data_IF_371386821281
#
_entry.id   IF_371386821281
#
_cell.length_a   1.000
_cell.length_b   1.000
_cell.length_c   1.000
_cell.angle_alpha   90.00
_cell.angle_beta   90.00
_cell.angle_gamma   90.00
#
_symmetry.space_group_name_H-M   'P 1'
#
loop_
_entity.id
_entity.type
_entity.pdbx_description
1 polymer ?
#
# COMPACT_ATOMS: atom_id res chain seq x y z
N UNK A 1 0.64 15.23 20.44
CA UNK A 1 -0.12 16.92 20.46
C UNK A 1 -1.66 16.53 21.35
N UNK A 2 -1.72 15.32 20.80
CA UNK A 2 -2.83 15.01 21.82
C UNK A 2 -2.47 13.48 22.52
N UNK A 3 -3.22 13.05 23.75
CA UNK A 3 -3.01 12.29 23.67
C UNK A 3 -4.05 11.16 23.20
N UNK A 4 -3.48 9.86 23.44
CA UNK A 4 -4.38 8.62 22.54
C UNK A 4 -5.56 8.09 22.63
N UNK A 5 -6.58 8.75 23.99
CA UNK A 5 -7.68 8.63 24.24
C UNK A 5 -8.40 9.80 22.89
N UNK A 6 -7.66 11.00 22.99
CA UNK A 6 -8.33 12.20 21.91
C UNK A 6 -8.10 11.68 20.57
N UNK A 7 -6.93 11.00 20.33
CA UNK A 7 -6.35 10.28 19.39
C UNK A 7 -7.88 9.29 18.74
N UNK A 8 -8.17 8.69 19.42
CA UNK A 8 -9.11 7.55 19.17
C UNK A 8 -10.25 7.92 18.95
N UNK A 9 -10.83 9.13 19.64
CA UNK A 9 -12.22 9.74 19.96
C UNK A 9 -12.34 10.77 18.43
N UNK A 10 -11.00 11.29 17.91
CA UNK A 10 -10.98 12.18 16.31
C UNK A 10 -11.39 11.01 15.60
N UNK A 11 -10.65 9.87 15.50
CA UNK A 11 -11.11 8.95 14.29
C UNK A 11 -12.45 8.76 14.11
N UNK A 12 -13.17 8.60 15.40
CA UNK A 12 -14.19 7.50 15.61
C UNK A 12 -15.44 8.84 15.26
N UNK A 13 -14.93 9.96 15.53
CA UNK A 13 -15.79 11.08 15.30
C UNK A 13 -15.61 11.12 13.38
N UNK A 14 -14.32 11.08 12.90
CA UNK A 14 -14.18 11.43 11.69
C UNK A 14 -15.05 10.33 10.32
N UNK A 15 -14.96 9.01 10.81
CA UNK A 15 -15.46 7.83 10.44
C UNK A 15 -16.80 8.06 10.28
N UNK A 16 -17.44 8.26 11.77
CA UNK A 16 -19.22 8.97 11.73
C UNK A 16 -19.45 10.04 10.69
N UNK A 17 -18.56 10.32 10.57
CA UNK A 17 -19.00 12.00 9.92
C UNK A 17 -18.79 11.43 8.32
N UNK A 18 -17.87 10.56 8.04
CA UNK A 18 -17.96 10.32 6.96
C UNK A 18 -19.01 9.29 6.12
N UNK A 19 -19.65 8.21 7.19
CA UNK A 19 -20.79 7.67 7.04
C UNK A 19 -22.02 8.33 7.17
N UNK A 20 -22.01 9.77 8.08
CA UNK A 20 -23.34 10.26 8.02
C UNK A 20 -23.50 10.64 6.11
N UNK A 21 -22.37 11.71 6.02
CA UNK A 21 -22.58 12.48 4.61
C UNK A 21 -22.54 11.51 3.33
N UNK A 22 -22.39 10.09 3.72
CA UNK A 22 -22.78 9.22 2.59
C UNK A 22 -24.14 8.98 2.79
N UNK A 23 -24.65 8.86 3.98
CA UNK A 23 -25.80 8.15 4.05
C UNK A 23 -27.23 9.34 3.41
N UNK A 24 -26.56 10.96 2.94
CA UNK A 24 -27.60 11.97 2.29
C UNK A 24 -26.80 11.33 0.99
N UNK A 25 -26.45 10.16 0.24
CA UNK A 25 -26.70 10.07 -0.61
C UNK A 25 -27.80 9.23 -1.18
N UNK A 26 -28.52 9.39 0.19
CA UNK A 26 -29.54 8.08 -0.13
C UNK A 26 -29.46 6.89 -0.74
N UNK A 27 -28.38 6.58 -1.45
CA UNK A 27 -27.92 5.62 -2.12
C UNK A 27 -27.87 4.62 -1.12
N UNK A 28 -27.73 2.98 -0.87
CA UNK A 28 -27.59 2.05 -0.18
C UNK A 28 -26.13 1.52 -0.52
N UNK A 29 -26.24 0.91 -1.49
CA UNK A 29 -24.89 0.17 -2.22
C UNK A 29 -23.51 1.18 -1.99
N UNK A 30 -23.75 2.68 -1.71
CA UNK A 30 -22.30 3.28 -1.90
C UNK A 30 -22.15 3.65 0.05
N UNK A 31 -23.63 3.41 0.49
CA UNK A 31 -23.09 3.72 2.20
C UNK A 31 -22.25 1.94 2.83
N UNK A 32 -23.20 0.69 1.93
CA UNK A 32 -22.59 -0.51 2.27
C UNK A 32 -21.50 -0.39 1.96
N UNK A 33 -20.81 -0.09 0.68
CA UNK A 33 -19.70 -0.17 0.43
C UNK A 33 -18.07 0.41 1.34
N UNK A 34 -18.72 1.58 1.23
CA UNK A 34 -17.67 2.98 2.75
C UNK A 34 -17.89 2.03 3.94
N UNK A 35 -18.85 1.60 4.45
CA UNK A 35 -19.28 0.51 5.67
C UNK A 35 -18.20 -1.00 5.16
N UNK A 36 -18.37 -1.74 3.97
CA UNK A 36 -17.23 -2.50 3.78
C UNK A 36 -15.66 -2.18 3.85
N UNK A 37 -15.71 -0.76 3.37
CA UNK A 37 -14.31 -0.54 2.97
C UNK A 37 -13.86 -0.04 4.91
N UNK A 38 -14.04 0.36 5.62
CA UNK A 38 -13.93 0.73 7.02
C UNK A 38 -13.67 -1.16 7.23
N UNK A 39 -14.11 -1.76 7.63
CA UNK A 39 -14.14 -3.07 7.71
C UNK A 39 -12.27 -3.74 7.09
N UNK A 40 -12.42 -3.53 5.55
CA UNK A 40 -11.38 -4.18 4.94
C UNK A 40 -9.98 -3.57 5.62
N UNK A 41 -10.10 -2.28 6.18
CA UNK A 41 -8.70 -1.30 6.41
C UNK A 41 -8.75 -1.94 7.63
N UNK A 42 -9.33 -2.18 8.47
CA UNK A 42 -9.32 -2.42 10.23
C UNK A 42 -8.59 -4.34 10.03
N UNK A 43 -9.32 -4.57 9.19
CA UNK A 43 -9.03 -6.69 8.84
C UNK A 43 -7.42 -6.38 8.10
N UNK A 44 -7.15 -5.55 6.92
CA UNK A 44 -5.72 -5.27 6.81
C UNK A 44 -4.95 -5.35 8.09
N UNK A 45 -4.89 -4.14 8.91
CA UNK A 45 -4.23 -3.50 9.94
C UNK A 45 -4.10 -4.95 10.90
N UNK A 46 -5.32 -5.79 11.49
CA UNK A 46 -5.23 -6.87 12.22
C UNK A 46 -4.11 -7.76 11.39
N UNK A 47 -4.04 -7.92 10.13
CA UNK A 47 -3.00 -8.99 9.43
C UNK A 47 -1.99 -8.45 9.67
N UNK A 48 -1.92 -6.89 9.68
CA UNK A 48 -0.24 -6.61 9.63
C UNK A 48 0.36 -6.47 10.58
N UNK A 49 -0.41 -6.44 11.80
CA UNK A 49 0.27 -6.54 13.34
C UNK A 49 0.16 -8.29 13.67
N UNK A 50 -0.70 -9.15 13.32
CA UNK A 50 -0.17 -10.79 13.14
C UNK A 50 1.17 -10.92 12.59
N UNK A 51 1.44 -10.00 11.54
CA UNK A 51 2.42 -10.81 10.83
C UNK A 51 3.96 -10.54 11.62
N UNK A 52 3.27 -9.25 12.40
CA UNK A 52 5.13 -8.82 12.66
C UNK A 52 6.01 -9.57 13.31
N UNK A 53 4.96 -10.90 13.90
CA UNK A 53 5.71 -11.83 14.65
C UNK A 53 5.41 -13.31 13.83
N UNK A 54 5.02 -13.43 12.93
CA UNK A 54 4.94 -14.37 12.05
C UNK A 54 6.67 -14.78 11.16
N UNK A 55 7.09 -15.85 11.52
CA UNK A 55 8.55 -16.03 11.14
C UNK A 55 8.30 -16.36 9.78
N UNK A 56 6.72 -16.95 8.89
CA UNK A 56 6.67 -17.23 7.46
C UNK A 56 7.20 -16.06 6.88
N UNK A 57 7.51 -15.44 6.16
CA UNK A 57 8.28 -14.33 4.73
C UNK A 57 7.27 -14.50 3.32
N UNK A 58 6.79 -14.11 3.64
CA UNK A 58 5.66 -14.56 2.15
C UNK A 58 5.12 -13.40 1.79
N UNK A 59 5.42 -13.19 0.16
CA UNK A 59 5.09 -11.60 -0.87
C UNK A 59 3.65 -12.12 -0.75
N UNK A 60 3.42 -13.59 -0.46
CA UNK A 60 1.87 -13.15 -0.41
C UNK A 60 0.86 -12.69 0.55
N UNK A 61 1.40 -12.85 1.42
CA UNK A 61 0.72 -11.90 2.68
C UNK A 61 1.36 -10.60 2.46
N UNK A 62 2.58 -10.33 2.26
CA UNK A 62 3.16 -8.46 1.95
C UNK A 62 1.81 -8.07 1.07
N UNK A 63 1.60 -8.95 -0.35
CA UNK A 63 0.63 -8.24 -1.19
C UNK A 63 -1.02 -8.37 -0.42
N UNK A 64 -1.10 -9.02 0.78
CA UNK A 64 -2.34 -9.01 1.21
C UNK A 64 -2.68 -7.92 2.14
N UNK A 65 -1.73 -7.61 2.97
CA UNK A 65 -1.32 -6.24 3.77
C UNK A 65 -1.82 -5.82 3.38
N UNK A 66 -0.76 -4.90 1.88
CA UNK A 66 -0.53 -3.50 1.21
C UNK A 66 -2.16 -3.58 0.88
N UNK A 67 -2.99 -4.26 0.02
CA UNK A 67 -4.11 -4.21 -0.84
C UNK A 67 -4.96 -3.86 0.71
N UNK A 68 -5.15 -4.58 1.36
CA UNK A 68 -6.26 -4.40 2.60
C UNK A 68 -6.14 -2.68 3.32
N UNK A 69 -4.72 -2.54 4.03
CA UNK A 69 -4.45 -1.80 4.60
C UNK A 69 -4.56 -0.52 3.68
N UNK A 70 -4.14 -0.43 2.18
CA UNK A 70 -3.97 0.97 1.89
C UNK A 70 -4.52 1.16 0.24
N UNK A 71 -4.32 0.00 -0.48
CA UNK A 71 -5.02 -0.15 -2.28
C UNK A 71 -6.42 0.16 -1.92
N UNK A 72 -7.44 -0.16 -0.91
CA UNK A 72 -8.82 -0.92 -0.93
C UNK A 72 -9.60 0.64 -0.41
N UNK A 73 -8.58 1.36 -0.17
CA UNK A 73 -8.95 2.92 -0.04
C UNK A 73 -8.93 3.82 -1.58
N UNK A 74 -8.42 3.75 -2.83
CA UNK A 74 -7.86 3.58 -3.68
C UNK A 74 -9.15 3.05 -4.72
N UNK A 75 -9.17 1.90 -4.44
CA UNK A 75 -10.23 0.61 -5.19
C UNK A 75 -11.27 1.19 -4.92
N UNK A 76 -11.87 1.91 -3.54
CA UNK A 76 -12.90 2.29 -2.87
C UNK A 76 -13.28 3.77 -3.95
N UNK A 77 -12.62 4.62 -3.68
CA UNK A 77 -12.64 5.91 -4.39
C UNK A 77 -13.02 5.72 -5.93
N UNK A 78 -12.25 4.84 -6.75
CA UNK A 78 -12.59 4.31 -7.83
C UNK A 78 -13.63 4.32 -8.48
N UNK A 79 -14.25 3.19 -7.50
CA UNK A 79 -15.48 2.51 -7.65
C UNK A 79 -16.78 2.98 -7.02
N UNK A 80 -16.61 3.70 -5.94
CA UNK A 80 -17.82 4.93 -5.73
C UNK A 80 -18.16 5.55 -6.65
N UNK A 81 -16.88 6.35 -7.48
CA UNK A 81 -16.96 7.21 -8.42
C UNK A 81 -17.49 6.60 -9.75
N UNK A 82 -16.86 5.61 -9.82
CA UNK A 82 -18.18 4.61 -11.16
C UNK A 82 -19.35 4.50 -10.77
N UNK A 83 -19.80 3.93 -9.89
CA UNK A 83 -21.27 3.79 -8.93
C UNK A 83 -22.03 5.06 -9.43
N UNK A 84 -21.24 6.22 -8.63
CA UNK A 84 -22.03 7.37 -8.72
C UNK A 84 -22.56 8.22 -10.12
N UNK A 85 -22.14 7.82 -11.10
CA UNK A 85 -22.01 8.08 -12.38
C UNK A 85 -23.57 6.89 -12.92
N UNK A 86 -23.37 5.91 -12.58
CA UNK A 86 -24.15 4.87 -13.39
C UNK A 86 -23.61 3.95 -14.10
N UNK A 87 -22.62 3.69 -13.76
CA UNK A 87 -21.44 2.93 -14.55
C UNK A 87 -22.07 1.77 -14.53
N UNK A 88 -21.78 1.01 -15.64
CA UNK A 88 -22.13 -0.39 -16.02
C UNK A 88 -21.11 -1.67 -15.00
N UNK A 89 -21.97 -2.80 -14.42
CA UNK A 89 -21.42 -3.57 -13.61
C UNK A 89 -19.41 -3.81 -13.98
N UNK A 90 -19.34 -4.17 -15.41
CA UNK A 90 -18.38 -4.33 -16.20
C UNK A 90 -17.30 -3.26 -15.85
N UNK A 91 -17.67 -1.82 -15.68
CA UNK A 91 -16.93 -0.54 -15.63
C UNK A 91 -16.14 -0.25 -14.01
N UNK A 92 -17.90 -1.05 -13.49
CA UNK A 92 -17.15 -0.33 -11.99
C UNK A 92 -16.12 -1.12 -11.16
N UNK A 93 -16.08 -2.44 -11.97
CA UNK A 93 -15.05 -3.85 -11.66
C UNK A 93 -13.48 -3.15 -12.47
N UNK A 94 -13.60 -2.64 -12.93
CA UNK A 94 -12.48 -1.99 -14.34
C UNK A 94 -12.15 -0.94 -13.47
N UNK A 95 -13.00 -0.19 -12.71
CA UNK A 95 -12.81 1.33 -12.13
C UNK A 95 -11.76 1.02 -10.50
N UNK A 96 -12.38 -0.17 -9.98
CA UNK A 96 -11.89 -1.07 -9.03
C UNK A 96 -10.50 -1.52 -9.11
N UNK A 97 -10.12 -2.05 -10.22
CA UNK A 97 -8.88 -2.48 -10.61
C UNK A 97 -8.09 -1.43 -10.61
N UNK A 98 -7.99 -0.39 -11.38
CA UNK A 98 -7.41 0.54 -11.84
C UNK A 98 -7.35 1.34 -9.99
N UNK A 99 -8.21 1.54 -9.24
CA UNK A 99 -7.72 1.91 -8.11
C UNK A 99 -6.99 1.21 -7.38
N UNK A 100 -6.77 -0.10 -7.44
CA UNK A 100 -6.02 -1.23 -6.62
C UNK A 100 -4.96 -1.18 -6.78
N UNK A 101 -4.85 -1.00 -8.18
CA UNK A 101 -3.25 -0.92 -8.97
C UNK A 101 -2.38 0.42 -8.23
N UNK A 102 -3.21 1.39 -8.41
CA UNK A 102 -2.61 2.67 -7.98
C UNK A 102 -2.33 2.81 -6.48
N UNK A 103 -3.08 2.18 -5.80
CA UNK A 103 -3.03 2.31 -4.32
C UNK A 103 -1.62 0.82 -3.79
N UNK A 104 -1.44 -0.03 -4.72
CA UNK A 104 -0.72 -1.12 -4.62
C UNK A 104 0.76 -0.17 -5.35
N UNK A 105 1.12 0.49 -6.09
CA UNK A 105 2.21 1.50 -6.56
C UNK A 105 2.40 2.39 -5.48
N UNK A 106 1.39 3.02 -4.83
CA UNK A 106 1.86 4.42 -3.85
C UNK A 106 2.03 3.41 -2.55
N UNK A 107 1.88 2.17 -2.14
CA UNK A 107 2.19 1.75 -1.15
C UNK A 107 3.86 1.23 -1.22
N UNK A 108 4.08 0.36 -2.54
CA UNK A 108 5.45 -0.25 -3.06
C UNK A 108 6.34 0.59 -2.98
N UNK A 109 5.70 2.04 -3.49
CA UNK A 109 6.92 2.99 -3.43
C UNK A 109 7.14 3.74 -2.31
N UNK A 110 6.27 3.72 -1.68
CA UNK A 110 6.55 4.37 -0.08
C UNK A 110 7.38 3.29 0.82
N UNK A 111 7.43 1.98 0.68
CA UNK A 111 7.63 0.89 0.94
C UNK A 111 9.76 1.05 0.43
N UNK A 112 9.60 1.23 -0.72
CA UNK A 112 10.95 1.54 -1.39
C UNK A 112 11.91 2.65 -1.00
N UNK A 113 11.01 3.85 -0.52
CA UNK A 113 11.52 5.09 0.40
C UNK A 113 12.20 4.77 1.51
N UNK A 114 11.73 3.46 2.29
CA UNK A 114 12.36 3.54 3.65
C UNK A 114 14.13 2.58 2.85
N UNK A 115 14.48 2.15 2.20
CA UNK A 115 15.51 1.98 2.05
C UNK A 115 16.63 3.23 1.80
N UNK A 116 16.02 3.99 1.52
CA UNK A 116 17.12 5.26 1.59
C UNK A 116 16.98 6.31 2.56
N UNK A 117 18.26 6.97 2.46
CA UNK A 117 18.15 8.19 3.88
C UNK A 117 17.38 9.67 3.20
N UNK A 118 16.74 10.30 3.47
CA UNK A 118 15.60 11.42 3.05
C UNK A 118 16.84 12.40 4.43
N UNK A 119 17.91 13.05 3.71
CA UNK A 119 18.65 14.32 4.68
C UNK A 119 17.65 15.35 4.50
N UNK A 120 16.68 15.29 3.63
CA UNK A 120 15.89 16.90 3.93
C UNK A 120 14.93 16.56 5.48
N UNK A 121 14.60 15.68 5.83
CA UNK A 121 13.68 15.12 7.24
C UNK A 121 14.10 14.39 8.09
N UNK A 122 16.25 14.07 7.72
CA UNK A 122 16.68 13.54 8.73
C UNK A 122 15.79 11.70 9.25
N UNK A 123 14.73 11.24 8.35
CA UNK A 123 14.57 10.22 8.19
C UNK A 123 15.81 8.63 8.35
N UNK A 124 15.97 7.72 9.20
CA UNK A 124 16.62 7.12 9.09
C UNK A 124 16.08 5.97 8.30
N UNK A 125 17.41 5.45 7.64
CA UNK A 125 16.32 3.70 6.67
C UNK A 125 15.86 2.98 7.70
N UNK A 126 15.15 2.08 7.14
CA UNK A 126 14.69 0.70 7.68
C UNK A 126 13.95 0.72 8.89
N UNK A 127 12.90 1.97 8.84
CA UNK A 127 12.04 2.28 9.83
C UNK A 127 11.01 0.85 9.98
N UNK A 128 10.80 0.71 8.97
CA UNK A 128 9.97 -0.72 8.93
C UNK A 128 10.50 -2.26 9.60
N UNK A 129 11.55 -1.81 9.24
CA UNK A 129 12.46 -2.92 10.07
C UNK A 129 12.58 -2.91 11.65
N UNK A 130 12.53 -1.93 11.54
CA UNK A 130 12.66 -1.42 13.11
C UNK A 130 11.77 -1.36 13.81
N UNK A 131 10.31 -1.22 13.10
CA UNK A 131 8.72 -2.29 13.55
C UNK A 131 8.33 -3.53 13.11
N UNK A 132 9.76 -4.12 13.29
CA UNK A 132 9.18 -5.16 12.62
C UNK A 132 8.37 -5.59 11.64
N UNK A 133 8.56 -5.12 10.50
CA UNK A 133 7.77 -5.35 9.51
C UNK A 133 9.08 -5.43 8.20
N UNK A 134 8.68 -6.65 7.47
CA UNK A 134 9.62 -6.89 6.14
C UNK A 134 8.77 -6.32 4.89
N UNK A 135 9.34 -5.38 4.11
CA UNK A 135 8.99 -5.12 2.76
C UNK A 135 9.31 -5.81 1.47
N UNK A 136 8.72 -5.62 0.46
CA UNK A 136 8.83 -6.67 -0.82
C UNK A 136 10.31 -6.26 -1.31
N UNK A 137 10.97 -5.48 -1.00
CA UNK A 137 12.45 -5.38 -1.56
C UNK A 137 13.43 -6.42 -0.60
N UNK A 138 13.16 -6.41 0.32
CA UNK A 138 14.05 -7.68 1.12
C UNK A 138 13.28 -8.89 1.25
N UNK A 139 12.30 -9.03 1.02
CA UNK A 139 11.20 -10.19 1.12
C UNK A 139 11.61 -10.79 -0.01
N UNK A 140 11.86 -10.15 -1.38
CA UNK A 140 12.33 -10.81 -3.00
C UNK A 140 13.90 -11.29 -2.27
N UNK A 141 14.38 -10.82 -2.05
CA UNK A 141 15.94 -10.98 -1.46
C UNK A 141 16.20 -11.98 -1.17
N UNK A 142 15.47 -12.23 0.23
CA UNK A 142 15.52 -13.60 1.01
C UNK A 142 14.96 -14.49 0.45
N UNK A 143 13.99 -14.71 -0.43
CA UNK A 143 12.82 -15.71 -1.25
C UNK A 143 14.35 -16.11 -2.50
N UNK A 144 14.84 -15.40 -2.87
CA UNK A 144 15.44 -15.93 -4.17
C UNK A 144 16.90 -15.81 -3.68
N UNK A 145 17.46 -15.83 -3.20
CA UNK A 145 19.42 -15.87 -2.06
C UNK A 145 18.72 -17.34 -1.24
N UNK A 146 18.17 -17.11 -0.47
CA UNK A 146 18.01 -18.48 0.74
C UNK A 146 19.24 -18.24 1.86
N UNK A 147 20.02 -16.73 1.66
CA UNK A 147 20.85 -16.69 2.92
C UNK A 147 20.30 -16.85 4.30
N UNK A 148 20.70 -18.22 4.71
CA UNK A 148 20.78 -18.45 6.02
C UNK A 148 20.99 -17.50 7.69
N UNK A 149 22.03 -16.35 6.78
CA UNK A 149 22.43 -15.29 7.75
C UNK A 149 21.25 -13.92 7.36
N UNK A 150 21.40 -13.87 6.62
CA UNK A 150 20.13 -13.17 6.32
C UNK A 150 18.82 -13.26 6.79
N UNK A 151 17.97 -14.67 7.03
CA UNK A 151 16.90 -15.06 7.12
C UNK A 151 17.29 -15.08 8.45
N UNK A 152 18.11 -15.56 9.15
CA UNK A 152 18.37 -14.74 10.76
C UNK A 152 18.27 -13.61 11.18
N UNK A 153 18.80 -12.65 10.45
CA UNK A 153 18.67 -11.49 10.91
C UNK A 153 17.10 -10.76 10.86
N UNK A 154 16.49 -11.32 9.12
CA UNK A 154 14.91 -10.90 9.28
C UNK A 154 13.91 -11.59 10.90
N UNK A 155 14.33 -12.81 11.21
CA UNK A 155 13.54 -13.25 11.84
C UNK A 155 13.72 -12.31 13.29
N UNK A 156 15.22 -11.91 13.80
CA UNK A 156 15.39 -10.89 14.50
C UNK A 156 14.17 -9.89 14.52
N UNK A 157 14.13 -8.97 13.02
CA UNK A 157 13.37 -8.41 12.77
C UNK A 157 11.69 -8.50 13.60
N UNK A 158 11.24 -9.63 13.06
CA UNK A 158 9.80 -10.03 13.06
C UNK A 158 10.04 -10.56 14.96
N UNK A 159 11.18 -10.49 15.52
CA UNK A 159 10.76 -10.62 17.48
C UNK A 159 11.31 -9.47 18.02
N UNK A 160 11.62 -8.41 17.24
CA UNK A 160 11.66 -7.26 17.63
C UNK A 160 13.26 -6.77 18.45
N UNK A 161 14.16 -8.03 18.38
CA UNK A 161 15.44 -7.59 18.80
C UNK A 161 16.72 -7.36 17.40
N UNK A 162 16.31 -7.04 16.83
CA UNK A 162 17.27 -6.67 15.38
C UNK A 162 17.86 -4.57 15.84
N UNK A 163 18.98 -4.88 15.67
CA UNK A 163 19.60 -3.23 16.13
C UNK A 163 19.85 -2.71 14.82
N UNK A 164 20.68 -1.50 14.74
CA UNK A 164 20.73 -0.58 13.67
C UNK A 164 21.82 -0.82 12.70
N UNK A 165 22.25 -1.78 12.89
CA UNK A 165 23.46 -2.33 12.34
C UNK A 165 23.37 -3.71 11.55
N UNK A 166 22.23 -4.68 12.02
CA UNK A 166 21.80 -5.35 11.30
C UNK A 166 20.61 -5.08 10.32
N UNK A 167 20.04 -4.11 10.81
CA UNK A 167 19.10 -3.38 9.97
C UNK A 167 19.78 -2.90 8.53
N UNK A 168 20.54 -1.85 8.72
CA UNK A 168 21.61 -1.18 7.68
C UNK A 168 22.07 -2.78 6.90
N UNK A 169 22.63 -4.09 7.17
CA UNK A 169 22.82 -5.02 6.52
C UNK A 169 21.85 -5.51 5.99
N UNK A 170 20.69 -5.77 6.30
CA UNK A 170 19.54 -6.21 5.13
C UNK A 170 19.07 -5.30 4.24
N UNK A 171 18.66 -3.95 4.44
CA UNK A 171 19.03 -2.88 3.57
C UNK A 171 19.79 -3.06 2.47
N UNK A 172 21.49 -3.50 3.28
CA UNK A 172 22.37 -3.44 1.83
C UNK A 172 22.16 -4.24 1.09
N UNK A 173 21.43 -5.71 1.46
CA UNK A 173 21.38 -6.86 1.15
C UNK A 173 20.31 -6.80 0.32
N UNK A 174 19.67 -6.25 0.50
CA UNK A 174 17.95 -6.23 -0.45
C UNK A 174 18.65 -5.02 -1.85
N UNK A 175 19.15 -3.97 -1.49
CA UNK A 175 19.76 -3.37 -2.59
C UNK A 175 20.82 -4.24 -3.24
N UNK A 176 21.31 -5.13 -2.83
CA UNK A 176 22.51 -5.69 -3.51
C UNK A 176 22.11 -6.70 -4.56
N UNK A 177 20.93 -7.43 -3.34
CA UNK A 177 20.49 -8.87 -4.19
C UNK A 177 18.72 -8.46 -5.39
N UNK A 178 18.94 -7.20 -5.96
CA UNK A 178 18.05 -7.00 -6.79
C UNK A 178 16.29 -6.33 -6.64
N UNK A 179 16.38 -6.66 -4.81
CA UNK A 179 15.14 -6.43 -4.66
C UNK A 179 14.29 -5.06 -4.87
N UNK A 180 15.07 -3.81 -4.85
CA UNK A 180 14.77 -2.61 -5.02
C UNK A 180 14.30 -2.95 -6.78
N UNK A 181 14.84 -3.23 -7.49
CA UNK A 181 15.09 -3.29 -9.29
C UNK A 181 13.72 -4.55 -8.96
N UNK A 182 13.45 -5.47 -8.70
CA UNK A 182 12.22 -6.34 -8.09
C UNK A 182 10.89 -5.30 -8.14
N UNK A 183 10.95 -4.96 -7.10
CA UNK A 183 9.70 -3.73 -6.51
C UNK A 183 9.33 -2.89 -7.44
N UNK A 184 10.29 -2.64 -8.51
CA UNK A 184 9.79 -1.43 -9.38
C UNK A 184 9.29 -1.92 -10.72
N UNK A 185 10.10 -3.37 -11.02
CA UNK A 185 9.15 -4.10 -11.59
C UNK A 185 7.69 -4.60 -11.43
N UNK A 186 7.43 -4.45 -10.40
CA UNK A 186 6.29 -4.72 -9.96
C UNK A 186 5.15 -3.37 -10.70
N UNK A 187 5.74 -2.61 -9.90
CA UNK A 187 5.36 -1.54 -10.12
C UNK A 187 4.65 -1.04 -11.19
N UNK A 188 5.62 -1.05 -12.08
CA UNK A 188 5.71 -1.22 -13.52
C UNK A 188 4.61 -1.96 -14.22
N UNK A 189 4.61 -2.88 -13.96
CA UNK A 189 3.76 -4.08 -14.40
C UNK A 189 2.08 -3.34 -14.28
N UNK A 190 1.76 -2.64 -13.13
CA UNK A 190 0.70 -2.52 -12.21
C UNK A 190 0.08 -0.99 -13.45
N UNK A 191 1.61 -0.43 -13.74
CA UNK A 191 1.05 1.18 -14.04
C UNK A 191 0.78 0.32 -15.65
N UNK A 192 1.62 -0.64 -16.15
CA UNK A 192 1.15 -0.64 -16.93
C UNK A 192 -0.48 -1.23 -17.90
N UNK A 193 -0.79 -1.84 -16.55
CA UNK A 193 -2.63 -2.34 -16.44
C UNK A 193 -3.30 -1.22 -16.33
N UNK A 194 -2.85 -0.62 -15.64
CA UNK A 194 -3.78 1.16 -15.50
C UNK A 194 -3.88 1.75 -16.58
N UNK A 195 -2.77 1.83 -17.54
CA UNK A 195 -2.55 2.90 -18.71
C UNK A 195 -3.70 1.98 -19.77
N UNK A 196 -3.48 0.96 -20.01
CA UNK A 196 -4.63 0.24 -20.84
C UNK A 196 -5.90 0.65 -19.97
N UNK A 197 -6.37 0.55 -19.17
CA UNK A 197 -7.77 0.76 -18.24
C UNK A 197 -7.97 2.11 -19.15
N UNK A 198 -7.19 3.59 -18.90
CA UNK A 198 -7.28 4.17 -19.44
C UNK A 198 -7.49 4.64 -20.52
N UNK A 199 -7.12 4.05 -21.76
CA UNK A 199 -6.96 3.49 -23.05
C UNK A 199 -8.20 3.46 -23.32
N UNK A 200 -9.10 2.55 -22.64
CA UNK A 200 -9.86 1.46 -22.73
C UNK A 200 -11.08 1.88 -22.51
N UNK A 201 -11.42 2.73 -21.17
CA UNK A 201 -12.19 3.21 -20.76
C UNK A 201 -12.34 4.67 -20.49
N UNK A 202 -11.41 5.26 -20.60
CA UNK A 202 -11.60 6.52 -20.48
C UNK A 202 -11.60 7.69 -21.66
N UNK A 203 -12.58 8.32 -22.10
CA UNK A 203 -13.16 8.39 -23.77
C UNK A 203 -12.69 9.84 -24.01
N UNK A 204 -12.87 10.93 -22.75
CA UNK A 204 -12.24 12.11 -22.78
C UNK A 204 -10.15 12.23 -22.76
N UNK A 205 -9.60 12.73 -23.68
CA UNK A 205 -8.17 12.77 -23.93
C UNK A 205 -7.67 13.29 -22.79
N UNK A 206 -8.32 14.40 -22.32
CA UNK A 206 -7.97 15.69 -21.39
C UNK A 206 -8.14 15.02 -19.97
N UNK A 207 -8.85 13.74 -19.53
CA UNK A 207 -8.74 13.39 -18.21
C UNK A 207 -8.34 12.27 -18.06
N UNK A 208 -7.84 11.35 -19.27
CA UNK A 208 -7.22 10.29 -19.84
C UNK A 208 -5.32 10.96 -19.32
N UNK A 209 -4.90 11.52 -19.79
CA UNK A 209 -3.74 12.72 -19.91
C UNK A 209 -3.77 12.97 -18.35
N UNK A 210 -4.85 13.73 -17.62
CA UNK A 210 -4.52 13.99 -15.88
C UNK A 210 -4.59 12.59 -15.45
N UNK A 211 -5.18 11.64 -15.55
CA UNK A 211 -4.78 10.51 -14.90
C UNK A 211 -3.93 9.38 -14.94
N UNK A 212 -2.96 9.65 -16.25
CA UNK A 212 -1.81 9.33 -16.32
C UNK A 212 -0.55 10.07 -16.44
N UNK A 213 -0.74 11.38 -16.31
CA UNK A 213 -0.01 12.29 -15.38
C UNK A 213 0.11 11.64 -13.23
N UNK A 214 -0.85 11.33 -12.78
CA UNK A 214 -1.13 10.82 -11.63
C UNK A 214 -0.56 9.50 -11.34
N UNK A 215 -0.71 8.77 -12.21
CA UNK A 215 -0.08 7.39 -12.31
C UNK A 215 1.79 7.50 -12.38
N UNK A 216 2.10 8.05 -13.18
CA UNK A 216 3.56 8.87 -13.30
C UNK A 216 3.76 9.23 -12.13
N UNK A 217 3.65 10.45 -11.56
CA UNK A 217 3.66 10.85 -10.84
C UNK A 217 3.75 10.16 -9.37
N UNK A 218 3.02 9.48 -8.95
CA UNK A 218 3.09 8.44 -7.75
C UNK A 218 4.13 7.49 -7.90
N UNK A 219 4.43 7.36 -9.14
CA UNK A 219 5.73 6.35 -9.34
C UNK A 219 7.11 6.80 -9.53
N UNK A 220 7.26 7.96 -10.07
CA UNK A 220 8.20 8.68 -10.06
C UNK A 220 8.59 9.88 -8.94
N UNK A 221 8.07 9.49 -8.11
CA UNK A 221 7.89 10.72 -7.39
C UNK A 221 9.28 10.49 -6.39
N UNK A 222 10.06 11.57 -5.57
CA UNK A 222 11.00 11.53 -5.15
C UNK A 222 10.66 11.89 -3.82
N UNK A 223 11.63 11.33 -2.70
CA UNK A 223 11.78 11.61 -1.58
C UNK A 223 11.83 13.19 -0.99
#
# INVERSE_FOLDING_TARGET
VYDNKVAVLVGYYILSTALLHVSYTHREVIVRYLAQLGRTLSDGEILQLSNIRNLDISENVYYQVIKQKTAALFEACAGIGALSTGASEADFIAAKQFGQNLGMIFQIRDDIFDYYEDSRIGKPTGNDMAEGKLTLPVIYALNHTQDAAMLALARKVKEGSVNKEEINRLVAFAKEQGGIDYADKVMWRLHAQSEQFLQEKVSSLSLRQAFKAYLDFVIERAL
#
